data_IF_669079847922
#
_entry.id   IF_669079847922
#
_cell.length_a   1.000
_cell.length_b   1.000
_cell.length_c   1.000
_cell.angle_alpha   90.00
_cell.angle_beta   90.00
_cell.angle_gamma   90.00
#
_symmetry.space_group_name_H-M   'P 1'
#
loop_
_entity.id
_entity.type
_entity.pdbx_description
1 polymer ?
#
# COMPACT_ATOMS: atom_id res chain seq x y z
N UNK A 1 30.04 13.83 -12.26
CA UNK A 1 29.94 12.08 -12.55
C UNK A 1 31.07 11.91 -11.29
N UNK A 2 30.23 10.71 -10.38
CA UNK A 2 31.30 10.34 -9.57
C UNK A 2 31.60 9.20 -10.51
N UNK A 3 33.18 8.73 -10.27
CA UNK A 3 34.00 7.94 -10.99
C UNK A 3 33.43 6.39 -9.96
N UNK A 4 33.66 5.49 -11.15
CA UNK A 4 33.40 3.94 -10.20
C UNK A 4 34.41 3.90 -9.21
N UNK A 5 35.50 4.45 -9.46
CA UNK A 5 36.28 4.20 -7.97
C UNK A 5 35.93 4.74 -7.08
N UNK A 6 35.26 6.09 -6.20
CA UNK A 6 35.13 6.45 -5.46
C UNK A 6 33.53 5.58 -4.88
N UNK A 7 32.74 4.81 -6.00
CA UNK A 7 31.91 3.81 -5.44
C UNK A 7 32.56 2.38 -4.89
N UNK A 8 33.71 2.09 -5.29
CA UNK A 8 34.24 0.61 -4.76
C UNK A 8 35.04 1.07 -3.53
N UNK A 9 35.71 2.33 -3.35
CA UNK A 9 36.06 2.52 -2.31
C UNK A 9 35.17 3.14 -0.80
N UNK A 10 34.40 3.80 -1.27
CA UNK A 10 33.69 4.48 0.08
C UNK A 10 31.74 3.81 0.44
N UNK A 11 31.70 3.01 -0.21
CA UNK A 11 30.50 2.39 -0.53
C UNK A 11 30.74 1.07 -0.31
N UNK A 12 31.50 0.29 -0.77
CA UNK A 12 31.34 -1.15 -0.49
C UNK A 12 32.70 -1.30 0.60
N UNK A 13 32.36 -2.33 1.68
CA UNK A 13 33.39 -2.51 2.68
C UNK A 13 33.72 -3.72 2.26
N UNK A 14 35.16 -3.60 2.03
CA UNK A 14 36.23 -4.89 1.71
C UNK A 14 35.80 -5.73 2.18
N UNK A 15 36.06 -6.73 1.60
CA UNK A 15 36.10 -7.96 1.63
C UNK A 15 34.68 -8.79 2.17
N UNK A 16 33.73 -7.72 2.27
CA UNK A 16 32.12 -8.57 2.19
C UNK A 16 31.79 -8.56 1.18
N UNK A 17 30.96 -9.68 0.88
CA UNK A 17 30.31 -9.65 -0.55
C UNK A 17 29.25 -8.53 -0.15
N UNK A 18 28.51 -7.87 -0.55
CA UNK A 18 27.21 -7.11 -0.48
C UNK A 18 25.80 -8.29 -0.56
N UNK A 19 25.13 -7.89 0.53
CA UNK A 19 24.08 -9.18 0.65
C UNK A 19 23.34 -8.93 -0.82
N UNK A 20 23.01 -10.40 -1.53
CA UNK A 20 22.23 -10.35 -2.72
C UNK A 20 20.72 -10.25 -2.08
N UNK A 21 19.92 -8.80 -1.55
CA UNK A 21 18.65 -8.70 -1.71
C UNK A 21 18.03 -9.15 -3.06
N UNK A 22 17.65 -10.56 -3.12
CA UNK A 22 17.20 -10.74 -4.03
C UNK A 22 15.89 -10.15 -3.73
N UNK A 23 15.18 -9.41 -5.31
CA UNK A 23 13.93 -8.44 -5.15
C UNK A 23 13.07 -9.63 -4.71
N UNK A 24 12.05 -8.83 -3.74
CA UNK A 24 10.79 -9.84 -2.75
C UNK A 24 9.65 -10.25 -3.77
N UNK A 25 10.27 -11.44 -4.32
CA UNK A 25 9.40 -12.54 -4.98
C UNK A 25 7.95 -11.96 -4.19
N UNK A 26 6.85 -11.44 -5.00
CA UNK A 26 5.82 -11.39 -4.60
C UNK A 26 4.95 -12.96 -4.96
N UNK A 27 4.55 -13.87 -3.97
CA UNK A 27 3.72 -14.74 -3.74
C UNK A 27 2.70 -14.39 -4.49
N UNK A 28 2.64 -15.45 -5.61
CA UNK A 28 1.15 -15.15 -6.19
C UNK A 28 0.36 -16.19 -5.80
N UNK A 29 -0.98 -15.90 -5.35
CA UNK A 29 -2.08 -16.79 -4.55
C UNK A 29 -1.86 -17.87 -6.19
N UNK A 30 -2.41 -19.49 -5.92
CA UNK A 30 -2.55 -20.60 -7.01
C UNK A 30 -3.95 -19.91 -7.17
N UNK A 31 -4.21 -20.05 -8.26
CA UNK A 31 -6.00 -20.09 -8.87
C UNK A 31 -6.08 -21.56 -9.39
N UNK A 32 -7.20 -22.12 -9.09
CA UNK A 32 -7.15 -23.15 -8.73
C UNK A 32 -8.36 -23.95 -10.23
N UNK A 33 -8.88 -22.50 -10.76
CA UNK A 33 -9.61 -22.40 -11.97
C UNK A 33 -8.79 -22.62 -13.38
N UNK A 34 -9.59 -22.83 -14.54
CA UNK A 34 -8.75 -22.53 -15.81
C UNK A 34 -8.73 -21.15 -16.04
N UNK A 35 -7.36 -20.84 -16.30
CA UNK A 35 -6.98 -19.56 -16.61
C UNK A 35 -7.37 -19.03 -18.10
N UNK A 36 -7.88 -18.53 -18.41
CA UNK A 36 -7.81 -18.02 -19.69
C UNK A 36 -6.24 -17.69 -20.56
N UNK A 37 -6.30 -18.36 -21.88
CA UNK A 37 -5.27 -17.68 -22.67
C UNK A 37 -6.01 -16.12 -23.38
N UNK A 38 -4.92 -15.25 -23.26
CA UNK A 38 -5.07 -13.57 -23.72
C UNK A 38 -4.06 -13.65 -24.15
N UNK A 39 -3.22 -13.96 -24.77
CA UNK A 39 -1.37 -13.64 -25.24
C UNK A 39 -2.02 -12.80 -26.22
N UNK A 40 -2.61 -13.11 -26.99
CA UNK A 40 -2.66 -12.49 -28.42
C UNK A 40 -3.98 -11.46 -28.53
N UNK A 41 -3.96 -10.59 -27.07
CA UNK A 41 -5.25 -9.69 -27.19
C UNK A 41 -4.22 -8.24 -26.26
N UNK A 42 -3.73 -7.98 -27.97
CA UNK A 42 -3.29 -6.17 -27.70
C UNK A 42 -3.63 -5.68 -27.07
N UNK A 43 -5.04 -5.15 -27.28
CA UNK A 43 -5.89 -4.31 -26.40
C UNK A 43 -5.55 -4.79 -24.68
N UNK A 44 -5.52 -5.64 -24.40
CA UNK A 44 -6.01 -5.93 -23.04
C UNK A 44 -4.01 -5.90 -22.50
N UNK A 45 -3.30 -6.61 -23.06
CA UNK A 45 -1.90 -6.19 -22.77
C UNK A 45 -1.58 -4.67 -22.79
N UNK A 46 -1.68 -3.94 -23.77
CA UNK A 46 -2.02 -2.56 -23.25
C UNK A 46 -2.41 -1.77 -22.15
N UNK A 47 -4.15 -2.25 -21.36
CA UNK A 47 -4.66 -2.12 -20.52
C UNK A 47 -3.91 -2.49 -19.06
N UNK A 48 -3.03 -3.61 -19.06
CA UNK A 48 -2.70 -4.04 -18.26
C UNK A 48 -1.13 -2.92 -18.20
N UNK A 49 -0.46 -2.85 -18.85
CA UNK A 49 0.54 -1.40 -19.00
C UNK A 49 -0.11 -0.55 -18.77
N UNK A 50 -0.94 -0.34 -19.30
CA UNK A 50 -1.38 1.60 -18.32
C UNK A 50 -1.72 1.35 -17.43
N UNK A 51 -2.64 0.43 -16.34
CA UNK A 51 -2.99 0.24 -15.20
C UNK A 51 -1.56 0.11 -14.54
N UNK A 52 -0.30 -0.74 -14.89
CA UNK A 52 0.70 -1.02 -13.86
C UNK A 52 1.84 0.89 -13.85
N UNK A 53 1.47 1.84 -15.22
CA UNK A 53 2.47 2.65 -15.02
C UNK A 53 1.19 3.79 -14.18
N UNK A 54 0.04 3.77 -14.52
CA UNK A 54 -0.66 5.08 -13.23
C UNK A 54 -0.68 4.39 -12.01
N UNK A 55 -0.48 2.85 -11.59
CA UNK A 55 -0.20 2.35 -10.36
C UNK A 55 1.07 3.07 -9.47
N UNK A 56 1.77 2.60 -10.17
CA UNK A 56 3.26 3.28 -9.92
C UNK A 56 2.92 4.88 -9.75
N UNK A 57 2.81 6.16 -10.53
CA UNK A 57 2.45 7.09 -10.15
C UNK A 57 1.46 7.31 -9.22
N UNK A 58 0.42 6.96 -8.54
CA UNK A 58 -0.05 6.93 -8.13
C UNK A 58 0.09 7.24 -6.43
N UNK A 59 1.20 5.87 -6.82
CA UNK A 59 2.15 5.10 -5.44
C UNK A 59 2.83 6.76 -4.94
N UNK A 60 3.78 6.71 -5.69
CA UNK A 60 4.57 7.65 -5.69
C UNK A 60 4.00 9.33 -4.91
N UNK A 61 2.90 9.46 -6.16
CA UNK A 61 1.85 11.06 -5.56
C UNK A 61 1.71 10.98 -4.29
N UNK A 62 0.88 9.55 -3.74
CA UNK A 62 0.89 9.18 -2.16
C UNK A 62 2.14 9.86 -1.30
N UNK A 63 2.77 9.15 -1.54
CA UNK A 63 4.54 9.63 -0.71
C UNK A 63 4.23 10.96 -1.07
N UNK A 64 4.20 11.68 -1.89
CA UNK A 64 4.90 12.84 -1.95
C UNK A 64 3.82 13.55 -0.64
N UNK A 65 2.18 13.36 -0.67
CA UNK A 65 1.12 14.22 0.28
C UNK A 65 1.41 13.67 1.42
N UNK A 66 2.05 12.53 1.71
CA UNK A 66 2.33 11.99 3.08
C UNK A 66 3.60 12.92 3.48
N UNK A 67 4.43 12.90 2.59
CA UNK A 67 5.97 14.10 3.13
C UNK A 67 5.24 15.34 3.31
N UNK A 68 4.23 15.80 2.45
CA UNK A 68 3.83 17.18 2.46
C UNK A 68 3.11 17.22 4.15
N UNK A 69 2.32 16.08 4.22
CA UNK A 69 1.11 16.30 5.55
C UNK A 69 2.54 16.27 6.88
N UNK A 70 3.32 15.62 6.73
CA UNK A 70 4.29 15.73 7.93
C UNK A 70 5.19 16.54 7.81
N UNK A 71 5.31 17.69 6.69
CA UNK A 71 5.97 18.95 6.81
C UNK A 71 4.96 19.81 7.56
N UNK A 72 3.74 19.64 7.04
CA UNK A 72 2.71 20.26 7.73
C UNK A 72 2.53 20.57 9.40
N UNK A 73 2.56 19.34 9.61
CA UNK A 73 2.36 18.56 10.79
C UNK A 73 3.32 19.51 11.87
N UNK A 74 4.83 18.79 11.09
CA UNK A 74 6.13 19.44 11.87
C UNK A 74 5.87 21.34 12.29
N UNK A 75 5.61 21.89 11.17
CA UNK A 75 5.07 23.60 11.23
C UNK A 75 4.21 23.69 11.80
N UNK A 76 2.82 22.68 12.06
CA UNK A 76 1.97 23.00 13.65
C UNK A 76 2.53 23.14 14.84
N UNK A 77 3.37 22.06 14.96
CA UNK A 77 3.80 21.53 16.47
C UNK A 77 2.80 21.28 17.36
N UNK A 78 2.33 21.95 18.20
CA UNK A 78 1.55 21.95 19.36
C UNK A 78 0.02 22.43 19.02
N UNK A 79 -0.30 23.27 17.40
CA UNK A 79 -1.07 23.87 17.44
C UNK A 79 -2.07 22.75 17.14
N UNK A 80 -3.80 22.78 17.02
CA UNK A 80 -4.60 21.66 17.17
C UNK A 80 -5.31 22.38 15.80
N UNK A 81 -5.58 23.52 15.82
CA UNK A 81 -5.80 24.13 14.36
C UNK A 81 -5.47 25.04 13.85
N UNK A 82 -5.43 25.37 12.57
CA UNK A 82 -4.96 26.71 12.17
C UNK A 82 -5.65 27.14 10.74
N UNK A 83 -5.60 28.25 10.40
CA UNK A 83 -6.46 29.02 8.68
C UNK A 83 -4.85 29.49 8.35
N UNK A 84 -4.89 29.57 7.58
CA UNK A 84 -3.84 30.22 6.25
C UNK A 84 -4.14 30.04 5.21
N UNK A 85 -4.42 31.71 4.11
CA UNK A 85 -4.28 31.52 2.76
C UNK A 85 -5.53 30.74 1.88
N UNK A 86 -6.51 30.24 2.64
CA UNK A 86 -7.77 29.60 2.52
C UNK A 86 -7.83 27.97 2.97
N UNK A 87 -6.66 27.63 3.20
CA UNK A 87 -7.03 26.11 4.20
C UNK A 87 -7.15 26.14 5.43
N UNK A 88 -7.81 25.84 5.63
CA UNK A 88 -8.23 25.13 7.50
C UNK A 88 -7.93 23.71 7.61
N UNK A 89 -7.03 23.48 8.34
CA UNK A 89 -6.09 22.46 9.17
C UNK A 89 -6.32 22.21 10.45
N UNK A 90 -6.74 20.67 11.05
CA UNK A 90 -7.26 20.25 12.41
C UNK A 90 -5.73 19.31 12.31
N UNK A 91 -5.43 19.46 13.41
CA UNK A 91 -4.19 18.54 14.21
C UNK A 91 -4.96 18.26 15.63
N UNK A 92 -5.93 18.02 16.34
CA UNK A 92 -6.38 17.80 17.14
C UNK A 92 -6.22 16.19 18.09
N UNK A 93 -5.63 15.63 19.25
CA UNK A 93 -5.72 14.21 19.24
C UNK A 93 -7.44 13.82 19.35
N UNK A 94 -7.63 12.66 18.60
CA UNK A 94 -9.21 12.21 18.51
C UNK A 94 -9.28 11.83 19.80
N UNK A 95 -11.01 11.21 19.66
CA UNK A 95 -11.64 10.43 20.63
C UNK A 95 -10.97 9.37 20.31
N UNK A 96 -10.58 8.24 21.78
CA UNK A 96 -9.84 6.87 21.46
C UNK A 96 -11.85 5.65 20.54
N UNK A 97 -10.56 5.41 19.84
CA UNK A 97 -11.68 4.46 18.48
C UNK A 97 -12.39 3.51 19.52
N UNK A 98 -13.51 3.00 19.86
CA UNK A 98 -14.12 2.27 20.65
C UNK A 98 -14.59 1.24 19.79
N UNK A 99 -13.70 0.10 19.25
CA UNK A 99 -14.20 -0.51 18.32
C UNK A 99 -14.83 -2.13 19.22
N UNK A 100 -15.82 -2.75 17.97
CA UNK A 100 -16.70 -3.87 19.14
C UNK A 100 -15.23 -5.34 18.39
N UNK A 101 -15.28 -5.55 19.77
CA UNK A 101 -14.81 -6.86 19.82
C UNK A 101 -15.57 -8.54 19.46
N UNK A 102 -15.46 -8.16 17.94
CA UNK A 102 -16.16 -9.33 17.24
C UNK A 102 -15.88 -10.63 17.67
N UNK A 103 -14.29 -10.66 17.76
CA UNK A 103 -13.59 -12.39 18.12
C UNK A 103 -14.24 -13.07 19.17
N UNK A 104 -14.32 -11.96 20.33
CA UNK A 104 -14.69 -12.20 22.07
C UNK A 104 -16.16 -12.58 21.96
N UNK A 105 -17.14 -11.46 20.89
CA UNK A 105 -18.58 -11.75 20.95
C UNK A 105 -18.74 -13.10 20.26
N UNK A 106 -18.14 -13.19 19.10
CA UNK A 106 -18.45 -14.63 18.73
C UNK A 106 -18.52 -15.58 19.67
N UNK A 107 -17.11 -15.72 20.13
CA UNK A 107 -16.76 -16.84 21.82
C UNK A 107 -17.67 -17.24 22.70
N UNK A 108 -18.43 -16.14 22.84
CA UNK A 108 -18.89 -15.36 24.20
C UNK A 108 -20.31 -15.42 24.38
N UNK A 109 -20.84 -14.84 23.19
CA UNK A 109 -22.20 -14.83 22.92
C UNK A 109 -22.51 -15.32 21.19
N UNK A 110 -22.36 -16.19 20.79
CA UNK A 110 -22.48 -16.32 19.55
C UNK A 110 -23.87 -16.50 19.07
N UNK A 111 -25.12 -16.77 19.85
CA UNK A 111 -25.92 -16.48 19.47
C UNK A 111 -26.93 -15.04 19.36
N UNK A 112 -26.27 -13.52 19.77
CA UNK A 112 -26.20 -12.40 19.55
C UNK A 112 -25.32 -11.81 18.43
N UNK A 113 -23.84 -12.76 18.31
CA UNK A 113 -23.59 -12.41 17.03
C UNK A 113 -24.44 -12.75 15.86
N UNK A 114 -25.32 -13.87 15.64
CA UNK A 114 -25.81 -14.67 14.42
C UNK A 114 -26.73 -13.97 14.38
N UNK A 115 -27.56 -13.06 14.94
CA UNK A 115 -28.85 -12.23 15.66
C UNK A 115 -28.45 -11.02 14.50
N UNK A 116 -27.18 -10.56 14.44
CA UNK A 116 -27.00 -9.17 14.23
C UNK A 116 -25.83 -9.64 13.02
N UNK A 117 -25.83 -10.52 12.37
CA UNK A 117 -24.47 -10.55 11.44
C UNK A 117 -25.56 -10.14 10.37
N UNK A 118 -24.62 -9.56 9.42
CA UNK A 118 -25.60 -9.18 8.04
C UNK A 118 -24.73 -10.23 6.91
N UNK A 119 -24.95 -10.72 6.15
CA UNK A 119 -24.87 -11.62 5.10
C UNK A 119 -24.38 -10.17 4.14
N UNK A 120 -23.27 -10.02 3.38
CA UNK A 120 -22.90 -9.08 2.44
C UNK A 120 -23.39 -9.95 1.20
N UNK A 121 -23.95 -9.67 -0.52
CA UNK A 121 -23.23 -10.24 -1.30
C UNK A 121 -21.96 -10.27 -1.57
N UNK A 122 -21.56 -11.64 -2.44
CA UNK A 122 -20.67 -11.93 -2.98
C UNK A 122 -20.00 -11.24 -4.07
N UNK A 123 -18.95 -10.52 -3.52
CA UNK A 123 -18.23 -9.45 -4.24
C UNK A 123 -17.19 -10.28 -5.26
N UNK A 124 -16.80 -9.38 -6.54
CA UNK A 124 -15.34 -9.99 -7.11
C UNK A 124 -14.25 -8.83 -6.17
N UNK A 125 -13.36 -9.44 -5.56
CA UNK A 125 -11.68 -8.31 -5.62
C UNK A 125 -11.56 -8.75 -6.93
N UNK A 126 -11.12 -7.12 -7.43
CA UNK A 126 -10.21 -7.18 -8.23
C UNK A 126 -8.87 -7.47 -7.85
N UNK A 127 -7.57 -8.26 -8.47
CA UNK A 127 -6.36 -8.45 -7.78
C UNK A 127 -5.33 -8.33 -9.02
N UNK A 128 -4.54 -7.44 -8.81
CA UNK A 128 -3.40 -7.40 -9.96
C UNK A 128 -2.05 -8.07 -10.00
N UNK A 129 -1.38 -8.88 -10.50
CA UNK A 129 -0.09 -9.02 -10.32
C UNK A 129 0.55 -9.56 -11.59
N UNK A 130 1.86 -8.70 -11.64
CA UNK A 130 2.53 -9.03 -12.82
C UNK A 130 3.18 -10.00 -12.87
N UNK A 131 2.86 -10.82 -13.54
CA UNK A 131 3.77 -12.64 -13.93
C UNK A 131 4.83 -12.16 -14.56
N UNK A 132 6.24 -12.22 -14.12
CA UNK A 132 7.85 -11.49 -14.67
C UNK A 132 7.48 -11.90 -15.79
N UNK A 133 7.81 -11.58 -16.52
CA UNK A 133 8.31 -11.38 -18.18
C UNK A 133 9.54 -12.16 -18.47
#
# INVERSE_FOLDING_TARGET
MASCVAFWTQCVIPRIQPVETAPDRVSIPKYDGKISDLSDDDDFAALCTDYDELKAMSNEAAELVDQAAERIKSHLGEIQAAECSGYRVYYSAGKPRVTLDSTRLKKDMPEVYEKYAKTGEASRSFRFYQVNQ
#
